data_IF_764549265525
#
_entry.id   IF_764549265525
#
_cell.length_a   1.000
_cell.length_b   1.000
_cell.length_c   1.000
_cell.angle_alpha   90.00
_cell.angle_beta   90.00
_cell.angle_gamma   90.00
#
_symmetry.space_group_name_H-M   'P 1'
#
loop_
_entity.id
_entity.type
_entity.pdbx_description
1 polymer ?
#
# COMPACT_ATOMS: atom_id res chain seq x y z
N UNK A 1 4.72 -1.92 -10.72
CA UNK A 1 3.47 -1.24 -10.16
C UNK A 1 3.11 0.06 -10.99
N UNK A 2 2.16 0.64 -11.27
CA UNK A 2 1.51 2.06 -12.37
C UNK A 2 2.50 3.45 -11.07
N UNK A 3 2.46 3.06 -9.91
CA UNK A 3 3.70 4.30 -9.03
C UNK A 3 2.14 5.38 -8.92
N UNK A 4 1.30 4.93 -8.33
CA UNK A 4 -0.07 5.02 -8.24
C UNK A 4 0.05 6.34 -6.99
N UNK A 5 -0.37 7.13 -6.25
CA UNK A 5 -0.50 8.03 -4.45
C UNK A 5 -1.80 7.04 -4.11
N UNK A 6 -1.60 6.36 -3.04
CA UNK A 6 -2.49 5.68 -2.39
C UNK A 6 -2.26 6.22 -1.00
N UNK A 7 -3.58 5.87 -0.31
CA UNK A 7 -4.06 5.66 0.45
C UNK A 7 -4.51 4.41 1.33
N UNK A 8 -3.63 3.46 2.54
CA UNK A 8 -3.96 2.57 2.89
C UNK A 8 -4.19 2.64 4.30
N UNK A 9 -5.50 1.65 4.81
CA UNK A 9 -5.73 1.15 5.63
C UNK A 9 -5.09 -0.44 6.12
N UNK A 10 -4.62 -0.23 7.59
CA UNK A 10 -3.79 -1.85 7.99
C UNK A 10 -5.21 -2.40 9.06
N UNK A 11 -5.00 -3.19 9.30
CA UNK A 11 -6.15 -4.02 10.55
C UNK A 11 -5.72 -3.63 11.89
N UNK A 12 -4.29 -3.31 11.89
CA UNK A 12 -4.47 -2.05 13.48
C UNK A 12 -5.21 -0.83 13.43
N UNK A 13 -5.94 -0.52 12.62
CA UNK A 13 -6.59 0.86 12.13
C UNK A 13 -5.24 1.86 11.72
N UNK A 14 -3.70 1.64 11.74
CA UNK A 14 -3.03 3.00 11.17
C UNK A 14 -3.57 3.30 9.71
N UNK A 15 -3.49 4.30 9.18
CA UNK A 15 -3.55 5.04 8.27
C UNK A 15 -2.32 5.64 7.60
N UNK A 16 -1.47 5.01 6.04
CA UNK A 16 -0.15 5.47 5.56
C UNK A 16 -0.88 5.93 3.94
N UNK A 17 0.02 6.88 3.77
CA UNK A 17 -0.18 7.25 2.33
C UNK A 17 1.27 7.55 1.88
N UNK A 18 0.90 7.29 0.31
CA UNK A 18 2.08 7.00 0.23
C UNK A 18 2.09 6.90 -1.81
N UNK A 19 3.17 6.34 -2.21
CA UNK A 19 3.51 6.30 -3.39
C UNK A 19 3.54 5.00 -3.61
N UNK A 20 2.71 3.98 -3.86
CA UNK A 20 2.62 2.33 -4.12
C UNK A 20 3.18 1.97 -5.22
N UNK A 21 4.64 1.87 -5.46
CA UNK A 21 5.47 1.57 -6.78
C UNK A 21 5.99 -0.05 -6.92
N UNK A 22 6.06 -0.13 -5.90
CA UNK A 22 6.75 -2.13 -6.09
C UNK A 22 6.35 -3.51 -5.11
N UNK A 23 6.68 -4.71 -5.36
CA UNK A 23 5.49 -5.96 -4.37
C UNK A 23 7.09 -5.64 -3.88
N UNK A 24 7.56 -6.39 -2.77
CA UNK A 24 8.77 -7.34 -2.49
C UNK A 24 8.19 -7.90 -1.46
N UNK A 25 9.55 -9.28 -1.24
CA UNK A 25 9.24 -10.08 0.64
C UNK A 25 10.16 -9.58 1.29
N UNK A 26 10.07 -9.52 2.63
CA UNK A 26 10.38 -9.15 3.69
C UNK A 26 11.01 -10.17 4.36
N UNK A 27 11.76 -9.77 5.27
CA UNK A 27 13.02 -10.92 5.08
C UNK A 27 12.61 -11.97 6.17
N UNK A 28 11.42 -12.01 6.45
CA UNK A 28 10.29 -13.25 7.13
C UNK A 28 9.41 -13.77 5.85
N UNK A 29 9.75 -13.25 4.51
CA UNK A 29 9.46 -14.29 3.47
C UNK A 29 8.08 -13.26 3.15
N UNK A 30 7.29 -12.95 3.86
CA UNK A 30 6.36 -12.13 3.91
C UNK A 30 5.89 -10.95 2.44
N UNK A 31 4.87 -11.21 1.63
CA UNK A 31 4.33 -10.32 0.70
C UNK A 31 4.64 -8.88 1.42
N UNK A 32 5.14 -8.03 0.72
CA UNK A 32 4.58 -6.90 1.49
C UNK A 32 4.91 -5.27 0.31
N UNK A 33 3.96 -4.77 0.07
CA UNK A 33 4.23 -3.64 -0.81
C UNK A 33 4.96 -2.66 -0.52
N UNK A 34 5.93 -2.19 -1.60
CA UNK A 34 7.06 -0.97 -1.08
C UNK A 34 6.15 0.49 -1.64
N UNK A 35 5.92 1.14 -0.35
CA UNK A 35 5.13 2.75 -0.42
C UNK A 35 6.01 3.34 -0.41
N UNK A 36 6.29 4.36 -1.08
CA UNK A 36 7.08 5.55 -1.10
C UNK A 36 6.57 6.81 -0.18
N UNK A 37 6.87 6.91 1.46
CA UNK A 37 6.16 8.05 1.92
C UNK A 37 7.58 8.99 1.64
N UNK A 38 6.59 10.54 2.48
CA UNK A 38 7.33 11.51 2.59
C UNK A 38 8.93 11.53 2.50
N UNK A 39 9.19 10.83 4.11
CA UNK A 39 10.05 10.53 4.99
C UNK A 39 11.06 9.60 4.31
N UNK A 40 10.27 8.60 3.86
CA UNK A 40 11.18 7.25 3.27
C UNK A 40 10.51 6.24 2.90
N UNK A 41 11.00 5.13 2.38
CA UNK A 41 10.23 4.25 1.68
C UNK A 41 10.20 2.69 2.94
N UNK A 42 8.70 2.58 2.80
CA UNK A 42 8.56 1.94 3.88
C UNK A 42 8.12 0.05 3.05
N UNK A 43 7.85 -1.12 3.94
CA UNK A 43 7.47 -2.17 3.78
C UNK A 43 6.16 -2.50 4.38
N UNK A 44 4.95 -2.69 3.61
CA UNK A 44 3.76 -3.13 4.57
C UNK A 44 2.78 -4.09 3.95
N UNK A 45 3.41 -5.08 5.07
CA UNK A 45 2.55 -6.56 4.64
C UNK A 45 1.56 -6.32 3.74
N UNK A 46 1.22 -6.76 2.85
CA UNK A 46 -0.22 -7.60 2.51
C UNK A 46 -1.01 -7.78 3.31
N UNK A 47 -0.72 -8.76 3.59
CA UNK A 47 -1.86 -9.20 4.44
C UNK A 47 -2.47 -8.03 5.58
N UNK A 48 -1.69 -7.64 6.16
CA UNK A 48 -1.75 -6.52 7.00
C UNK A 48 -3.34 -5.28 6.28
N UNK A 49 -3.24 -5.40 5.36
CA UNK A 49 -3.73 -3.96 4.46
C UNK A 49 -5.45 -4.46 4.69
N UNK A 50 -6.47 -3.79 5.17
CA UNK A 50 -7.59 -3.40 5.20
C UNK A 50 -8.59 -3.25 3.94
N UNK A 51 -7.64 -2.13 3.34
CA UNK A 51 -8.16 -0.99 2.08
C UNK A 51 -6.71 -0.30 1.60
N UNK A 52 -7.14 -0.48 0.82
CA UNK A 52 -6.13 0.55 -0.60
C UNK A 52 -6.76 1.42 -1.22
N UNK A 53 -6.91 2.75 -1.46
CA UNK A 53 -7.41 4.05 -2.18
C UNK A 53 -6.33 4.47 -3.29
N UNK A 54 -6.83 4.87 -4.12
CA UNK A 54 -5.74 5.98 -5.05
C UNK A 54 -6.24 7.18 -4.47
N UNK A 55 -5.19 8.27 -4.18
CA UNK A 55 -5.24 9.69 -4.37
C UNK A 55 -5.96 10.29 -5.68
N UNK A 56 -5.42 9.35 -6.87
CA UNK A 56 -6.28 10.09 -7.76
C UNK A 56 -6.61 9.53 -8.61
N UNK A 57 -7.52 10.10 -9.08
CA UNK A 57 -8.51 9.05 -10.63
C UNK A 57 -7.42 8.42 -11.50
N UNK A 58 -7.41 6.51 -11.23
CA UNK A 58 -7.31 6.40 -12.32
C UNK A 58 -7.90 5.25 -12.89
N UNK A 59 -7.43 4.55 -14.08
CA UNK A 59 -8.10 3.64 -14.27
C UNK A 59 -8.47 1.79 -14.18
N UNK A 60 -7.67 1.77 -13.11
CA UNK A 60 -7.68 0.54 -12.66
C UNK A 60 -8.17 0.39 -11.57
N UNK A 61 -8.39 1.23 -10.60
CA UNK A 61 -9.20 0.77 -9.68
C UNK A 61 -8.98 2.50 -8.41
N UNK A 62 -10.34 2.43 -7.63
CA UNK A 62 -10.32 3.50 -6.54
C UNK A 62 -10.60 3.53 -5.39
N UNK A 63 -11.30 1.64 -5.12
CA UNK A 63 -11.13 1.40 -3.33
C UNK A 63 -11.17 0.09 -4.09
N UNK A 64 -9.78 -0.45 -2.93
CA UNK A 64 -10.00 -1.97 -2.47
C UNK A 64 -10.01 -2.41 -1.36
N UNK A 65 -11.21 -2.88 -0.63
CA UNK A 65 -11.26 -3.80 0.34
C UNK A 65 -10.51 -4.99 0.61
N UNK A 66 -9.71 -5.41 1.38
CA UNK A 66 -9.31 -6.84 1.56
C UNK A 66 -9.71 -7.52 2.78
N UNK A 67 -10.27 -8.53 2.70
CA UNK A 67 -10.84 -9.55 3.54
C UNK A 67 -10.15 -10.02 4.37
#
# INVERSE_FOLDING_TARGET
>A
MYGYPVKLTTKVGQLLEGIAFDTARDDSGNECLKLKTKSTDILVVLDQIVKLETLVANPHFSVVVFK
#
